data_IF_003932363351
#
_entry.id   IF_003932363351
#
_cell.length_a   1.000
_cell.length_b   1.000
_cell.length_c   1.000
_cell.angle_alpha   90.00
_cell.angle_beta   90.00
_cell.angle_gamma   90.00
#
_symmetry.space_group_name_H-M   'P 1'
#
loop_
_entity.id
_entity.type
_entity.pdbx_description
1 polymer ?
#
# COMPACT_ATOMS: atom_id res chain seq x y z
N UNK A 1 -26.21 2.25 -70.01
CA UNK A 1 -25.24 2.25 -68.84
C UNK A 1 -25.92 2.71 -67.85
N UNK A 2 -26.66 2.74 -66.38
CA UNK A 2 -26.69 2.89 -65.09
C UNK A 2 -26.06 2.31 -64.56
N UNK A 3 -25.09 3.25 -64.02
CA UNK A 3 -24.12 2.61 -63.05
C UNK A 3 -25.01 2.91 -61.23
N UNK A 4 -25.38 2.15 -60.60
CA UNK A 4 -25.11 2.01 -59.16
C UNK A 4 -23.96 2.29 -58.50
N UNK A 5 -24.14 3.35 -58.18
CA UNK A 5 -22.87 3.36 -56.78
C UNK A 5 -23.25 2.71 -55.17
N UNK A 6 -22.65 1.86 -54.64
CA UNK A 6 -23.29 1.23 -53.94
C UNK A 6 -22.37 1.76 -52.82
N UNK A 7 -22.84 2.90 -51.85
CA UNK A 7 -21.88 3.18 -50.58
C UNK A 7 -21.81 2.28 -49.68
N UNK A 8 -20.40 1.93 -49.33
CA UNK A 8 -20.47 0.73 -48.45
C UNK A 8 -20.10 1.81 -47.28
N UNK A 9 -21.41 1.56 -46.26
CA UNK A 9 -21.16 2.42 -44.73
C UNK A 9 -20.55 1.45 -43.82
N UNK A 10 -19.01 1.75 -43.22
CA UNK A 10 -18.14 0.92 -42.69
C UNK A 10 -18.86 1.39 -41.20
N UNK A 11 -19.56 0.75 -40.29
CA UNK A 11 -19.58 1.30 -39.08
C UNK A 11 -17.98 0.85 -38.20
N UNK A 12 -17.13 2.38 -37.96
CA UNK A 12 -16.46 2.66 -37.53
C UNK A 12 -17.16 2.04 -35.98
N UNK A 13 -16.51 0.95 -35.62
CA UNK A 13 -16.22 0.59 -33.77
C UNK A 13 -15.33 1.07 -33.12
N UNK A 14 -15.81 2.75 -32.56
CA UNK A 14 -15.12 3.52 -31.89
C UNK A 14 -15.48 2.53 -30.65
N UNK A 15 -14.52 1.74 -30.41
CA UNK A 15 -14.15 1.00 -28.77
C UNK A 15 -13.84 2.12 -28.15
N UNK A 16 -14.48 2.61 -27.60
CA UNK A 16 -14.30 4.08 -25.77
C UNK A 16 -13.96 3.20 -25.29
N UNK A 17 -12.68 3.03 -24.99
CA UNK A 17 -12.01 2.34 -23.93
C UNK A 17 -12.41 3.55 -22.95
N UNK A 18 -12.64 3.93 -22.10
CA UNK A 18 -13.00 4.48 -20.81
C UNK A 18 -11.43 4.29 -20.52
N UNK A 19 -10.56 5.44 -20.67
CA UNK A 19 -9.73 5.67 -20.53
C UNK A 19 -9.47 5.84 -18.93
N UNK A 20 -8.77 4.39 -18.65
CA UNK A 20 -8.46 4.32 -17.18
C UNK A 20 -7.15 4.23 -16.70
N UNK A 21 -6.58 5.63 -17.35
CA UNK A 21 -4.95 5.75 -17.49
C UNK A 21 -4.49 6.43 -15.93
N UNK A 22 -5.74 6.59 -14.57
CA UNK A 22 -5.13 7.10 -13.67
C UNK A 22 -4.98 6.22 -12.35
N UNK A 23 -6.00 4.76 -13.01
CA UNK A 23 -6.11 3.58 -12.09
C UNK A 23 -4.96 3.07 -11.79
N UNK A 24 -5.36 2.38 -10.41
CA UNK A 24 -4.45 1.50 -10.07
C UNK A 24 -3.82 0.08 -11.07
N UNK A 25 -2.79 0.05 -11.14
CA UNK A 25 -1.82 -0.86 -12.14
C UNK A 25 -0.99 -1.33 -11.88
N UNK A 26 -0.10 -2.31 -12.03
CA UNK A 26 0.86 -3.40 -11.21
C UNK A 26 1.98 -2.17 -11.77
N UNK A 27 2.05 -1.54 -12.16
CA UNK A 27 3.73 -0.46 -12.04
C UNK A 27 2.86 0.82 -10.94
N UNK A 28 1.96 1.11 -11.23
CA UNK A 28 1.44 2.33 -9.88
C UNK A 28 0.03 1.62 -9.09
N UNK A 29 0.12 0.67 -8.15
CA UNK A 29 -0.46 -0.03 -7.60
C UNK A 29 -1.09 0.99 -6.80
N UNK A 30 -0.89 1.86 -6.28
CA UNK A 30 -1.81 3.25 -5.86
C UNK A 30 -2.80 3.96 -6.64
N UNK A 31 -2.45 3.74 -7.95
CA UNK A 31 -3.10 4.53 -9.18
C UNK A 31 -2.51 5.88 -9.09
N UNK A 32 -2.96 7.07 -9.80
CA UNK A 32 -2.29 8.31 -9.81
C UNK A 32 -3.23 9.38 -10.08
N UNK A 33 -2.84 10.68 -9.40
CA UNK A 33 -3.93 11.45 -9.15
C UNK A 33 -4.58 12.26 -10.83
N UNK A 34 -5.55 12.20 -11.20
CA UNK A 34 -6.01 12.88 -12.03
C UNK A 34 -5.88 14.20 -12.09
N UNK A 35 -5.37 14.58 -13.30
CA UNK A 35 -5.00 16.19 -13.29
C UNK A 35 -5.96 17.05 -13.79
N UNK A 36 -7.30 16.28 -14.25
CA UNK A 36 -8.64 16.95 -14.22
C UNK A 36 -9.39 16.80 -13.26
N UNK A 37 -9.01 15.99 -11.86
CA UNK A 37 -9.86 15.98 -10.80
C UNK A 37 -9.75 17.64 -10.48
N UNK A 38 -10.49 17.68 -9.15
CA UNK A 38 -10.34 18.62 -8.29
C UNK A 38 -9.28 18.67 -7.48
N UNK A 39 -8.87 20.02 -7.53
CA UNK A 39 -7.36 20.18 -6.76
C UNK A 39 -7.03 19.78 -5.35
N UNK A 40 -7.99 19.37 -4.60
CA UNK A 40 -8.35 19.24 -3.31
C UNK A 40 -7.89 17.69 -3.38
N UNK A 41 -7.81 17.03 -4.09
CA UNK A 41 -7.21 15.74 -4.20
C UNK A 41 -5.99 15.33 -4.32
N UNK A 42 -5.41 16.55 -4.70
CA UNK A 42 -3.93 16.60 -4.00
C UNK A 42 -3.98 16.58 -2.83
N UNK A 43 -4.77 16.94 -1.64
CA UNK A 43 -4.22 16.90 0.11
C UNK A 43 -3.88 15.65 0.40
N UNK A 44 -4.59 14.25 0.07
CA UNK A 44 -4.20 13.26 0.58
C UNK A 44 -2.68 12.69 -0.28
N UNK A 45 -1.53 14.03 -1.44
CA UNK A 45 -0.81 13.12 -1.55
C UNK A 45 0.28 12.25 -1.42
N UNK A 46 0.52 13.12 0.19
CA UNK A 46 1.23 12.52 0.65
C UNK A 46 1.16 11.11 1.37
N UNK A 47 -0.04 10.83 1.67
CA UNK A 47 -0.40 9.99 2.47
C UNK A 47 -0.43 8.37 1.62
N UNK A 48 -0.95 9.37 -0.24
CA UNK A 48 -0.62 8.00 -0.69
C UNK A 48 0.48 6.56 -0.92
N UNK A 49 0.20 5.32 -0.62
CA UNK A 49 1.01 4.00 -0.12
C UNK A 49 0.54 3.61 0.58
N UNK A 50 1.77 2.27 1.33
CA UNK A 50 1.50 1.69 3.07
C UNK A 50 1.97 2.68 3.75
N UNK A 51 1.78 2.73 4.97
CA UNK A 51 2.24 2.99 6.26
C UNK A 51 1.97 1.84 7.05
N UNK A 52 3.34 1.56 8.05
CA UNK A 52 3.04 1.04 9.37
C UNK A 52 3.17 1.50 10.06
N UNK A 53 1.83 1.50 11.35
CA UNK A 53 1.44 2.34 12.23
C UNK A 53 1.15 1.68 13.49
N UNK A 54 0.46 2.74 14.30
CA UNK A 54 1.02 2.05 15.56
C UNK A 54 -0.68 3.11 16.24
N UNK A 55 -1.84 1.90 16.69
CA UNK A 55 -3.24 2.79 17.09
C UNK A 55 -2.92 2.58 18.72
N UNK A 56 -3.82 3.31 19.18
CA UNK A 56 -3.83 3.61 20.42
C UNK A 56 -5.14 4.05 21.10
N UNK A 57 -6.02 3.44 21.66
CA UNK A 57 -7.23 4.06 22.20
C UNK A 57 -7.35 4.29 23.38
N UNK A 58 -8.34 5.12 24.11
CA UNK A 58 -8.96 5.69 25.28
C UNK A 58 -9.73 4.38 25.88
N UNK A 59 -9.43 4.04 27.23
CA UNK A 59 -10.17 2.94 28.03
C UNK A 59 -11.19 3.73 28.60
N UNK A 60 -12.15 2.93 29.36
CA UNK A 60 -13.45 3.37 30.11
C UNK A 60 -13.02 4.19 31.39
N UNK A 61 -11.99 3.50 31.87
CA UNK A 61 -11.11 4.59 33.05
C UNK A 61 -10.29 6.24 32.36
N UNK A 62 -10.67 6.40 31.51
CA UNK A 62 -9.73 7.57 30.19
C UNK A 62 -8.70 7.60 30.74
N UNK A 63 -7.65 6.47 30.86
CA UNK A 63 -6.32 6.12 30.45
C UNK A 63 -6.12 5.61 28.76
N UNK A 64 -5.18 5.71 28.65
CA UNK A 64 -4.30 4.87 27.31
C UNK A 64 -4.28 3.92 27.39
N UNK A 65 -5.13 2.98 26.05
CA UNK A 65 -4.68 1.65 26.07
C UNK A 65 -3.27 1.20 25.67
N UNK A 66 -3.24 -0.36 25.60
CA UNK A 66 -2.58 -0.60 24.68
C UNK A 66 -2.11 -0.02 23.22
N UNK A 67 -1.08 -0.04 22.42
CA UNK A 67 -1.61 0.07 21.62
C UNK A 67 -0.92 -0.87 20.36
N UNK A 68 -1.70 -0.95 19.58
CA UNK A 68 -1.74 -2.28 18.45
C UNK A 68 -1.19 -1.87 17.23
N UNK A 69 -0.52 -2.93 16.23
CA UNK A 69 0.21 -2.78 15.41
C UNK A 69 -0.83 -2.55 14.26
N UNK A 70 -0.83 -1.70 13.48
CA UNK A 70 -1.66 -2.43 12.05
C UNK A 70 -0.85 -0.98 10.67
N UNK A 71 -1.22 -1.84 9.66
CA UNK A 71 -0.94 -1.47 8.34
C UNK A 71 -2.21 -0.22 8.07
N UNK A 72 -1.33 0.72 7.24
CA UNK A 72 -2.41 1.83 6.85
C UNK A 72 -2.12 2.25 5.37
N UNK A 73 -3.03 2.09 4.21
CA UNK A 73 -2.80 2.10 2.75
C UNK A 73 -3.80 2.82 2.50
N UNK A 74 -3.72 4.14 1.42
CA UNK A 74 -3.95 4.78 0.99
C UNK A 74 -3.90 4.23 -0.89
N UNK A 75 -4.57 5.01 -0.85
CA UNK A 75 -4.93 4.79 -2.91
C UNK A 75 -5.78 5.67 -3.91
N UNK A 76 -5.42 6.30 -5.05
CA UNK A 76 -6.51 7.00 -5.73
C UNK A 76 -7.08 6.07 -6.18
N UNK A 77 -8.69 5.92 -6.80
CA UNK A 77 -9.35 5.44 -7.01
C UNK A 77 -10.51 6.64 -8.14
N UNK A 78 -11.64 5.56 -8.50
CA UNK A 78 -12.01 6.03 -9.58
C UNK A 78 -11.64 7.12 -10.36
N UNK A 79 -11.09 6.63 -10.89
CA UNK A 79 -9.65 7.01 -11.70
C UNK A 79 -9.11 8.41 -11.66
N UNK A 80 -8.60 8.36 -10.75
CA UNK A 80 -7.60 9.55 -9.94
C UNK A 80 -8.64 11.03 -9.39
N UNK A 81 -9.49 10.86 -9.55
CA UNK A 81 -10.58 11.52 -8.68
C UNK A 81 -10.98 11.35 -7.35
N UNK A 82 -10.81 10.51 -6.85
CA UNK A 82 -11.29 10.26 -5.58
C UNK A 82 -10.19 9.55 -4.30
N UNK A 83 -10.25 9.44 -2.96
CA UNK A 83 -8.97 8.55 -2.42
C UNK A 83 -9.85 7.40 -1.75
N UNK A 84 -9.18 6.30 -1.70
CA UNK A 84 -9.56 5.36 -1.12
C UNK A 84 -8.61 5.35 0.30
N UNK A 85 -8.51 4.80 1.50
CA UNK A 85 -7.88 4.07 2.75
C UNK A 85 -8.55 2.66 3.22
N UNK A 86 -7.48 1.61 3.60
CA UNK A 86 -7.49 0.65 4.13
C UNK A 86 -6.58 0.61 5.47
N UNK A 87 -7.16 -0.10 6.62
CA UNK A 87 -6.44 -0.30 7.56
C UNK A 87 -6.41 -2.08 8.28
N UNK A 88 -5.67 -2.40 8.38
CA UNK A 88 -5.56 -4.21 8.71
C UNK A 88 -5.01 -3.74 9.73
N UNK A 89 -5.08 -4.39 10.83
CA UNK A 89 -4.67 -4.54 12.83
C UNK A 89 -4.17 -5.68 12.70
N UNK A 90 -3.12 -5.73 13.74
CA UNK A 90 -2.85 -7.69 14.41
C UNK A 90 -3.76 -8.44 14.69
N UNK A 91 -5.22 -7.75 15.47
CA UNK A 91 -6.27 -8.40 16.16
C UNK A 91 -7.33 -8.64 14.93
N UNK A 92 -6.93 -8.91 13.30
CA UNK A 92 -7.88 -8.88 12.31
C UNK A 92 -8.98 -8.37 12.09
N UNK A 93 -8.71 -6.59 13.03
CA UNK A 93 -9.77 -5.34 12.31
C UNK A 93 -9.67 -5.21 11.07
N UNK A 94 -10.15 -4.94 10.33
CA UNK A 94 -10.12 -4.30 9.08
C UNK A 94 -11.19 -2.84 9.09
N UNK A 95 -10.59 -2.08 8.73
CA UNK A 95 -11.84 -0.76 8.22
C UNK A 95 -11.45 0.24 7.30
N UNK A 96 -12.11 1.24 6.36
CA UNK A 96 -11.14 1.91 5.43
C UNK A 96 -12.46 3.14 5.47
N UNK A 97 -12.44 3.83 4.33
CA UNK A 97 -12.70 4.87 4.07
C UNK A 97 -12.58 5.04 2.76
N UNK A 98 -13.69 5.83 1.99
CA UNK A 98 -13.86 6.50 0.69
C UNK A 98 -14.32 7.79 0.90
N UNK A 99 -13.28 8.93 -0.05
CA UNK A 99 -13.44 9.78 0.12
C UNK A 99 -13.51 10.57 -1.36
N UNK A 100 -14.63 11.44 -1.20
CA UNK A 100 -15.08 12.24 -2.68
C UNK A 100 -14.83 13.76 -2.47
N UNK A 101 -14.18 14.47 -3.12
CA UNK A 101 -14.04 16.24 -2.91
C UNK A 101 -15.41 16.73 -3.55
N UNK A 102 -16.07 17.58 -3.38
CA UNK A 102 -17.75 18.08 -3.64
C UNK A 102 -17.17 19.46 -3.91
N UNK A 103 -16.98 19.73 -4.97
CA UNK A 103 -16.72 21.09 -5.54
C UNK A 103 -17.95 22.61 -4.60
N UNK A 104 -19.25 22.05 -5.30
CA UNK A 104 -19.91 22.95 -5.12
C UNK A 104 -20.10 23.08 -3.58
N UNK A 105 -19.88 22.32 -2.82
CA UNK A 105 -19.96 22.48 -1.24
C UNK A 105 -18.57 22.68 -0.62
N UNK A 106 -17.28 22.63 -1.36
CA UNK A 106 -16.10 22.86 -1.40
C UNK A 106 -15.39 22.39 -0.25
N UNK A 107 -16.37 21.26 0.11
CA UNK A 107 -15.62 20.54 1.32
C UNK A 107 -15.87 18.53 0.85
N UNK A 108 -14.81 17.65 1.27
CA UNK A 108 -14.19 16.31 1.11
C UNK A 108 -15.89 15.56 2.13
N UNK A 109 -16.11 14.65 1.83
CA UNK A 109 -17.20 13.89 1.85
C UNK A 109 -16.38 12.47 2.04
N UNK A 110 -16.68 11.58 3.30
CA UNK A 110 -15.87 10.65 3.75
C UNK A 110 -16.77 9.67 4.12
N UNK A 111 -16.37 8.64 3.62
CA UNK A 111 -17.64 7.11 3.92
C UNK A 111 -16.86 6.74 4.85
N UNK A 112 -17.11 5.52 5.90
CA UNK A 112 -16.55 4.87 6.62
C UNK A 112 -16.77 3.33 7.07
N UNK A 113 -16.07 2.49 6.40
CA UNK A 113 -16.56 0.93 6.32
C UNK A 113 -15.69 0.36 7.46
N UNK A 114 -16.19 -0.89 8.11
CA UNK A 114 -15.38 -1.64 8.81
C UNK A 114 -15.88 -3.37 8.96
N UNK A 115 -15.34 -4.24 8.95
CA UNK A 115 -15.35 -5.81 8.72
C UNK A 115 -16.16 -6.00 10.51
N UNK A 116 -15.65 -5.65 11.44
CA UNK A 116 -16.23 -6.22 12.61
C UNK A 116 -17.62 -5.47 13.28
N UNK A 117 -17.55 -4.26 12.64
CA UNK A 117 -19.04 -3.42 13.21
C UNK A 117 -19.14 -2.87 11.65
N UNK A 118 -19.49 -3.50 11.00
CA UNK A 118 -20.23 -2.93 9.11
C UNK A 118 -21.42 -1.77 10.14
N UNK A 119 -21.49 -0.97 9.56
CA UNK A 119 -22.46 0.59 9.49
C UNK A 119 -23.82 -0.21 8.94
N UNK A 120 -25.31 0.70 9.65
CA UNK A 120 -26.52 0.20 8.69
C UNK A 120 -26.72 1.33 7.92
N UNK A 121 -26.00 2.18 8.45
CA UNK A 121 -26.15 3.54 7.41
C UNK A 121 -24.36 4.36 7.71
N UNK A 122 -24.27 4.59 6.61
CA UNK A 122 -22.69 4.97 6.13
C UNK A 122 -22.42 6.01 7.13
N UNK A 123 -21.81 6.44 7.88
CA UNK A 123 -21.35 7.45 8.94
C UNK A 123 -20.70 8.37 7.68
N UNK A 124 -20.77 9.44 7.81
CA UNK A 124 -20.23 10.57 6.88
C UNK A 124 -19.41 12.07 7.36
N UNK A 125 -18.37 11.73 7.26
CA UNK A 125 -17.67 12.63 7.98
C UNK A 125 -17.19 13.99 6.58
N UNK A 126 -17.38 15.53 7.42
CA UNK A 126 -17.18 16.30 6.16
C UNK A 126 -16.31 17.25 6.53
N UNK A 127 -15.47 17.72 5.68
CA UNK A 127 -14.47 18.78 6.35
C UNK A 127 -13.23 19.09 4.72
N UNK A 128 -11.89 19.89 5.58
CA UNK A 128 -11.05 20.03 4.40
C UNK A 128 -9.60 20.83 5.28
N UNK A 129 -8.66 20.72 4.25
CA UNK A 129 -7.37 21.19 4.89
C UNK A 129 -7.97 22.43 5.20
N UNK A 130 -6.80 22.58 6.53
CA UNK A 130 -6.95 23.86 7.08
C UNK A 130 -5.23 23.90 7.63
N UNK A 131 -4.69 24.80 7.20
CA UNK A 131 -3.20 24.87 7.39
C UNK A 131 -1.97 23.62 6.50
N UNK A 132 -1.89 22.76 7.09
CA UNK A 132 -0.70 21.69 7.20
C UNK A 132 -1.68 20.45 7.66
N UNK A 133 -3.18 20.86 7.95
CA UNK A 133 -3.91 19.19 9.23
C UNK A 133 -4.67 19.20 7.99
N UNK A 134 -5.64 17.80 7.84
CA UNK A 134 -6.72 17.60 6.88
C UNK A 134 -8.08 17.22 8.08
N UNK A 135 -8.39 18.15 8.27
CA UNK A 135 -9.43 18.39 9.53
C UNK A 135 -11.21 18.02 8.96
N UNK A 136 -11.56 16.96 9.63
CA UNK A 136 -13.32 16.62 9.48
C UNK A 136 -13.97 16.27 10.39
N UNK A 137 -15.35 16.41 10.35
CA UNK A 137 -16.03 16.80 11.47
C UNK A 137 -17.37 15.62 11.13
N UNK A 138 -17.93 15.48 11.81
CA UNK A 138 -18.75 14.50 12.28
C UNK A 138 -19.73 15.02 13.73
N UNK A 139 -21.17 15.01 13.30
CA UNK A 139 -21.85 15.88 14.38
C UNK A 139 -22.12 14.74 15.45
N UNK A 140 -22.07 14.84 17.04
CA UNK A 140 -21.86 13.52 17.71
C UNK A 140 -22.20 14.10 19.04
N UNK A 141 -23.43 14.14 19.59
CA UNK A 141 -23.29 14.22 21.15
C UNK A 141 -22.31 13.73 21.79
N UNK A 142 -21.80 14.73 23.07
CA UNK A 142 -21.62 13.89 24.53
C UNK A 142 -22.20 12.73 25.15
N UNK A 143 -21.60 11.92 25.84
CA UNK A 143 -22.28 10.68 26.52
C UNK A 143 -23.46 11.73 27.39
N UNK A 144 -23.43 12.71 28.06
CA UNK A 144 -23.90 13.41 28.55
C UNK A 144 -25.16 14.72 27.87
N UNK A 145 -25.32 14.11 26.64
CA UNK A 145 -26.44 14.81 25.63
C UNK A 145 -25.56 16.41 25.08
N UNK A 146 -24.44 16.60 25.44
CA UNK A 146 -23.93 18.05 25.26
C UNK A 146 -23.86 17.88 23.84
N UNK A 147 -24.63 18.55 22.61
CA UNK A 147 -23.64 18.96 21.12
C UNK A 147 -22.34 19.38 20.98
N UNK A 148 -21.98 18.51 19.83
CA UNK A 148 -20.60 18.38 19.35
C UNK A 148 -19.95 17.89 18.01
N UNK A 149 -19.51 17.31 18.33
CA UNK A 149 -18.48 17.06 16.71
C UNK A 149 -17.67 15.52 17.09
N UNK A 150 -17.43 14.63 16.51
CA UNK A 150 -16.76 13.77 16.51
C UNK A 150 -15.37 14.36 15.19
N UNK A 151 -14.39 14.55 15.33
CA UNK A 151 -13.45 15.19 14.98
C UNK A 151 -12.30 14.37 14.96
N UNK A 152 -11.89 14.47 12.94
CA UNK A 152 -10.67 13.38 12.97
C UNK A 152 -9.50 14.57 12.30
N UNK A 153 -8.41 14.83 12.85
CA UNK A 153 -7.57 15.31 12.13
C UNK A 153 -6.15 14.21 11.96
N UNK A 154 -5.70 14.66 10.79
CA UNK A 154 -4.49 14.07 10.08
C UNK A 154 -3.51 15.56 10.10
N UNK A 155 -2.05 15.29 11.09
CA UNK A 155 -1.35 16.31 11.41
C UNK A 155 -0.36 15.73 11.29
N UNK A 156 1.13 16.36 11.29
CA UNK A 156 2.64 16.34 10.80
C UNK A 156 2.84 14.99 9.02
N UNK A 157 1.50 15.81 8.69
CA UNK A 157 1.77 14.98 7.31
C UNK A 157 2.80 15.17 6.21
N UNK A 158 3.83 14.31 5.59
CA UNK A 158 4.90 13.89 5.20
C UNK A 158 5.00 12.63 4.65
N UNK A 159 6.04 12.66 3.51
CA UNK A 159 6.53 11.50 2.75
C UNK A 159 7.34 10.65 3.65
N UNK A 160 7.64 11.38 5.22
CA UNK A 160 7.97 10.07 5.73
C UNK A 160 7.05 9.37 7.00
N UNK A 161 6.10 10.10 7.20
CA UNK A 161 4.94 9.55 7.55
C UNK A 161 3.17 10.53 8.11
N UNK A 162 2.85 10.10 8.91
CA UNK A 162 1.92 11.31 9.53
C UNK A 162 1.41 10.56 10.82
N UNK A 163 0.28 11.45 11.36
CA UNK A 163 -0.33 11.51 12.78
C UNK A 163 -1.57 11.57 12.66
N UNK A 164 -2.33 10.71 13.51
CA UNK A 164 -3.88 10.61 12.86
C UNK A 164 -4.72 10.98 14.65
N UNK A 165 -5.42 11.78 14.95
CA UNK A 165 -6.28 11.84 16.05
C UNK A 165 -7.55 11.82 15.73
N UNK A 166 -8.90 10.86 16.70
CA UNK A 166 -9.82 11.27 16.61
C UNK A 166 -10.40 11.62 18.07
N UNK A 167 -11.40 12.85 18.11
CA UNK A 167 -11.53 13.39 19.28
C UNK A 167 -12.98 13.87 19.16
N UNK A 168 -13.76 14.02 20.45
CA UNK A 168 -14.95 14.44 21.01
C UNK A 168 -14.00 16.21 20.95
N UNK A 169 -15.10 16.75 20.19
CA UNK A 169 -14.85 18.39 20.56
C UNK A 169 -16.44 18.95 20.95
N UNK A 170 -16.48 19.96 21.70
CA UNK A 170 -17.32 20.83 21.61
C UNK A 170 -17.68 21.36 20.63
N UNK A 171 -19.01 22.44 20.31
CA UNK A 171 -19.81 23.19 19.25
C UNK A 171 -18.42 24.51 19.22
N UNK A 172 -18.14 25.18 20.07
CA UNK A 172 -16.55 25.78 20.31
C UNK A 172 -15.04 25.49 19.82
N UNK A 173 -15.34 24.13 19.76
CA UNK A 173 -13.68 23.47 19.75
C UNK A 173 -13.08 23.98 21.27
N UNK A 174 -13.39 24.27 22.23
CA UNK A 174 -12.84 24.92 23.36
C UNK A 174 -12.40 23.79 24.17
N UNK A 175 -13.14 22.82 24.29
CA UNK A 175 -13.14 21.27 25.04
C UNK A 175 -12.82 20.39 23.88
N UNK A 176 -11.44 19.70 24.15
CA UNK A 176 -11.35 18.74 23.09
C UNK A 176 -10.90 17.56 24.34
N UNK A 177 -11.48 16.44 24.23
CA UNK A 177 -11.60 15.06 24.04
C UNK A 177 -11.00 13.86 23.53
N UNK A 178 -9.76 13.51 23.18
CA UNK A 178 -9.24 12.29 22.26
C UNK A 178 -9.71 10.99 22.97
N UNK A 179 -9.94 10.52 22.06
CA UNK A 179 -10.29 9.05 22.38
C UNK A 179 -9.46 8.06 21.71
N UNK A 180 -8.53 8.60 20.56
CA UNK A 180 -7.97 7.15 19.70
C UNK A 180 -6.72 8.39 18.71
N UNK A 181 -5.71 7.79 18.94
CA UNK A 181 -4.54 8.42 18.37
C UNK A 181 -3.63 7.47 17.25
N UNK A 182 -3.24 7.48 16.62
CA UNK A 182 -2.21 6.51 15.33
C UNK A 182 -1.25 7.32 15.03
N UNK A 183 -0.36 6.65 15.48
CA UNK A 183 0.96 7.21 14.60
C UNK A 183 1.60 6.19 13.44
N UNK A 184 1.83 6.66 12.37
CA UNK A 184 2.09 5.82 11.08
C UNK A 184 3.40 6.81 10.61
N UNK A 185 4.22 6.05 9.91
CA UNK A 185 5.63 5.79 9.14
C UNK A 185 5.70 5.51 7.77
N UNK A 186 5.70 6.17 6.84
CA UNK A 186 5.48 5.44 5.44
C UNK A 186 6.62 4.67 5.04
N UNK A 187 6.26 3.14 4.64
CA UNK A 187 6.71 2.22 3.80
C UNK A 187 7.48 2.60 2.77
N UNK A 188 9.01 2.99 2.99
CA UNK A 188 10.13 3.07 2.06
C UNK A 188 9.83 2.22 0.94
N UNK A 189 9.63 2.29 -0.58
CA UNK A 189 9.61 1.74 -1.46
C UNK A 189 11.22 1.13 -1.57
N UNK A 190 11.22 -0.14 -1.26
CA UNK A 190 12.79 -0.21 -1.30
C UNK A 190 13.17 -0.36 -3.08
N UNK A 191 14.64 -0.03 -3.04
CA UNK A 191 15.64 0.21 -4.26
C UNK A 191 15.88 -1.40 -5.16
N UNK A 192 16.09 -1.27 -6.43
CA UNK A 192 16.28 -2.54 -6.59
C UNK A 192 17.55 -3.51 -5.86
N UNK A 193 18.58 -2.65 -6.03
CA UNK A 193 19.34 -3.27 -5.47
C UNK A 193 19.38 -3.57 -3.88
N UNK A 194 18.47 -2.80 -2.50
CA UNK A 194 18.02 -3.30 -1.75
C UNK A 194 16.69 -5.00 -1.56
N UNK A 195 16.21 -4.68 -2.69
CA UNK A 195 15.51 -6.46 -3.32
C UNK A 195 16.51 -7.21 -3.42
N UNK A 196 17.50 -6.94 -4.41
CA UNK A 196 18.59 -8.11 -4.57
C UNK A 196 19.10 -8.60 -3.37
N UNK A 197 19.81 -7.23 -2.35
CA UNK A 197 20.20 -7.63 -1.21
C UNK A 197 19.60 -8.60 -0.54
N UNK A 198 18.40 -8.17 -0.10
CA UNK A 198 17.47 -8.98 0.46
C UNK A 198 16.99 -10.62 -0.18
N UNK A 199 17.05 -10.80 -1.46
CA UNK A 199 16.74 -11.86 -2.14
C UNK A 199 18.23 -12.36 -1.79
N UNK A 200 19.20 -12.01 -2.11
CA UNK A 200 20.51 -12.76 -1.43
C UNK A 200 20.49 -12.79 -0.49
N UNK A 201 20.33 -12.57 1.16
CA UNK A 201 20.12 -12.88 2.24
C UNK A 201 19.05 -14.06 2.45
N UNK A 202 17.69 -14.02 2.03
CA UNK A 202 16.93 -15.62 1.56
C UNK A 202 17.76 -16.57 1.30
N UNK A 203 18.06 -16.49 -0.20
CA UNK A 203 18.82 -17.51 -0.52
C UNK A 203 19.30 -18.27 0.67
N UNK A 204 20.88 -17.48 0.60
CA UNK A 204 21.66 -17.70 1.93
C UNK A 204 21.15 -18.65 2.79
N UNK A 205 19.99 -18.16 4.12
CA UNK A 205 19.38 -18.60 4.83
C UNK A 205 18.42 -20.25 4.19
N UNK A 206 17.66 -19.82 3.08
CA UNK A 206 16.76 -21.44 2.60
C UNK A 206 18.29 -22.21 2.26
N UNK A 207 19.60 -22.22 1.89
CA UNK A 207 20.26 -22.92 1.91
C UNK A 207 21.26 -23.86 2.95
N UNK A 208 21.33 -22.84 4.64
CA UNK A 208 21.27 -23.24 6.16
C UNK A 208 20.29 -24.12 6.03
N UNK A 209 19.42 -23.37 5.78
CA UNK A 209 17.92 -24.79 6.51
C UNK A 209 17.79 -25.84 5.24
N UNK A 210 18.51 -26.16 4.60
CA UNK A 210 18.09 -27.07 3.44
C UNK A 210 16.56 -27.46 2.61
N UNK A 211 15.92 -25.86 2.72
CA UNK A 211 14.67 -25.77 1.86
C UNK A 211 15.47 -25.59 0.82
N UNK A 212 15.08 -26.74 -0.40
CA UNK A 212 15.44 -27.10 -1.66
C UNK A 212 14.36 -26.16 -2.85
N UNK A 213 13.27 -26.25 -2.39
CA UNK A 213 12.24 -25.29 -2.86
C UNK A 213 12.16 -24.05 -2.83
N UNK A 214 12.67 -23.49 -1.69
CA UNK A 214 12.72 -22.05 -1.68
C UNK A 214 13.90 -21.54 -2.30
N UNK A 215 15.14 -22.28 -2.41
CA UNK A 215 16.50 -22.27 -3.07
C UNK A 215 16.08 -22.23 -4.35
N UNK A 216 14.85 -22.85 -5.09
CA UNK A 216 14.83 -23.01 -6.49
C UNK A 216 14.02 -22.08 -6.92
N UNK A 217 13.09 -21.23 -6.00
CA UNK A 217 11.85 -20.13 -6.20
C UNK A 217 12.70 -19.30 -6.24
N UNK A 218 14.16 -19.13 -5.88
CA UNK A 218 14.79 -17.80 -5.56
C UNK A 218 15.25 -17.46 -7.17
N UNK A 219 15.01 -18.49 -8.42
CA UNK A 219 15.61 -18.61 -9.59
C UNK A 219 14.26 -18.36 -10.33
N UNK A 220 14.40 -17.23 -11.67
CA UNK A 220 13.07 -17.71 -12.69
C UNK A 220 13.06 -18.97 -13.19
N UNK A 221 11.59 -19.13 -13.95
CA UNK A 221 10.78 -20.25 -14.46
C UNK A 221 11.75 -21.07 -15.26
N UNK A 222 12.87 -20.34 -15.97
CA UNK A 222 13.58 -20.07 -16.94
C UNK A 222 15.18 -20.80 -16.62
N UNK A 223 15.12 -20.10 -15.44
CA UNK A 223 16.34 -19.91 -14.99
C UNK A 223 17.95 -21.05 -15.11
N UNK A 224 18.92 -20.23 -15.52
CA UNK A 224 20.31 -21.20 -15.91
C UNK A 224 21.09 -20.95 -14.53
N UNK A 225 22.26 -22.43 -14.62
CA UNK A 225 23.28 -22.49 -14.20
C UNK A 225 23.85 -23.20 -15.11
N UNK A 226 25.65 -22.42 -14.94
CA UNK A 226 26.66 -22.64 -15.76
C UNK A 226 28.16 -22.82 -15.04
N UNK A 227 27.79 -24.17 -14.44
CA UNK A 227 28.62 -25.00 -14.05
C UNK A 227 30.14 -24.82 -15.14
N UNK A 228 31.37 -24.80 -14.18
CA UNK A 228 32.87 -25.32 -14.83
C UNK A 228 32.42 -26.66 -15.67
N UNK A 229 33.00 -26.94 -16.88
CA UNK A 229 33.09 -28.34 -17.23
C UNK A 229 31.82 -28.92 -16.97
N UNK A 230 30.51 -28.06 -17.28
CA UNK A 230 29.41 -29.28 -17.36
C UNK A 230 28.64 -28.36 -18.08
N UNK A 231 27.61 -29.20 -18.63
CA UNK A 231 26.42 -28.76 -19.17
C UNK A 231 25.55 -28.28 -18.61
N UNK A 232 25.02 -27.07 -19.28
CA UNK A 232 24.01 -26.14 -18.58
C UNK A 232 22.69 -26.79 -17.57
N UNK A 233 22.31 -26.22 -16.61
CA UNK A 233 21.21 -27.04 -15.96
C UNK A 233 20.24 -25.27 -15.89
N UNK A 234 19.28 -26.05 -16.31
CA UNK A 234 18.32 -24.80 -17.25
C UNK A 234 16.85 -25.18 -16.09
N UNK A 235 15.96 -24.63 -15.58
CA UNK A 235 14.71 -24.69 -15.21
C UNK A 235 14.73 -24.94 -13.45
N UNK A 236 14.42 -24.78 -13.14
CA UNK A 236 13.43 -24.91 -11.08
C UNK A 236 14.03 -26.38 -10.63
N UNK A 237 13.37 -27.12 -11.99
CA UNK A 237 13.30 -28.82 -11.53
C UNK A 237 14.58 -29.33 -11.58
N UNK A 238 15.87 -28.35 -12.46
CA UNK A 238 17.07 -28.87 -12.26
C UNK A 238 18.13 -27.82 -11.32
N UNK A 239 17.28 -27.08 -11.52
CA UNK A 239 18.57 -26.65 -10.25
C UNK A 239 18.42 -26.68 -8.63
N UNK A 240 16.84 -27.47 -8.63
CA UNK A 240 16.83 -27.71 -7.26
C UNK A 240 17.45 -29.57 -7.09
N UNK A 241 17.47 -30.33 -8.06
CA UNK A 241 18.44 -31.11 -7.70
C UNK A 241 19.86 -30.59 -7.82
N UNK A 242 20.01 -29.95 -8.16
CA UNK A 242 21.63 -29.24 -8.36
C UNK A 242 21.94 -28.79 -6.72
N UNK A 243 21.22 -28.08 -6.09
CA UNK A 243 21.26 -27.92 -4.62
C UNK A 243 21.04 -28.98 -3.61
N UNK A 244 20.38 -30.03 -4.05
CA UNK A 244 19.78 -31.05 -3.11
C UNK A 244 21.43 -32.10 -2.57
N UNK A 245 21.80 -32.05 -1.03
CA UNK A 245 22.75 -32.25 -0.31
C UNK A 245 22.73 -34.27 -0.44
N UNK A 246 23.62 -35.10 -0.18
CA UNK A 246 23.44 -35.88 0.19
C UNK A 246 22.59 -36.36 1.68
N UNK A 247 21.61 -37.29 1.70
CA UNK A 247 21.56 -37.50 3.55
C UNK A 247 22.31 -37.81 4.63
N UNK A 248 22.38 -36.85 5.60
CA UNK A 248 23.06 -36.55 6.70
C UNK A 248 23.90 -35.19 6.65
N UNK A 249 23.77 -34.84 5.40
CA UNK A 249 24.73 -34.00 5.70
C UNK A 249 23.82 -32.27 6.01
N UNK A 250 25.13 -31.28 6.37
CA UNK A 250 24.22 -30.29 7.26
C UNK A 250 25.01 -29.07 6.56
N UNK A 251 24.73 -28.02 6.37
CA UNK A 251 25.57 -26.55 6.35
C UNK A 251 25.53 -26.12 7.26
N UNK A 252 26.85 -25.38 7.87
CA UNK A 252 26.83 -24.97 9.11
C UNK A 252 26.86 -23.21 8.99
N UNK A 253 27.69 -22.77 7.89
CA UNK A 253 27.25 -21.52 7.64
C UNK A 253 26.95 -21.23 6.05
N UNK A 254 26.23 -20.70 5.63
CA UNK A 254 26.27 -19.80 3.74
C UNK A 254 26.40 -18.61 4.34
N UNK A 255 26.92 -17.91 3.59
CA UNK A 255 26.34 -16.26 3.30
C UNK A 255 27.05 -15.83 2.04
N UNK A 256 26.20 -15.07 1.05
CA UNK A 256 26.42 -14.66 -0.31
C UNK A 256 27.18 -13.00 -0.05
N UNK A 257 27.71 -12.57 -0.43
CA UNK A 257 28.55 -11.16 -0.10
C UNK A 257 28.75 -10.81 -1.53
N UNK A 258 27.85 -9.39 -1.83
CA UNK A 258 28.15 -8.91 -3.29
C UNK A 258 28.97 -7.72 -3.43
N UNK A 259 29.92 -8.02 -4.74
CA UNK A 259 30.89 -6.77 -4.49
C UNK A 259 30.52 -5.59 -5.06
N UNK A 260 29.66 -6.13 -6.62
CA UNK A 260 28.65 -5.12 -7.17
C UNK A 260 27.74 -5.41 -7.83
N UNK A 261 26.48 -4.66 -7.74
CA UNK A 261 25.31 -5.07 -7.95
C UNK A 261 24.78 -3.58 -9.16
N UNK A 262 24.87 -3.92 -10.17
CA UNK A 262 24.37 -2.97 -11.15
C UNK A 262 23.43 -3.13 -11.90
N UNK A 263 21.93 -2.05 -11.96
CA UNK A 263 20.93 -2.43 -12.35
C UNK A 263 20.85 -1.66 -13.62
N UNK A 264 20.19 -2.40 -14.79
CA UNK A 264 20.29 -2.23 -16.08
C UNK A 264 18.81 -2.10 -16.65
N UNK A 265 18.04 -1.23 -16.33
CA UNK A 265 16.48 -1.47 -16.61
C UNK A 265 16.02 -2.50 -15.80
N UNK A 266 15.12 -3.22 -16.29
CA UNK A 266 14.86 -4.12 -15.75
C UNK A 266 15.12 -5.60 -15.55
N UNK A 267 16.65 -5.38 -15.76
CA UNK A 267 17.76 -6.23 -15.57
C UNK A 267 18.92 -5.99 -14.41
N UNK A 268 19.30 -6.82 -13.78
CA UNK A 268 20.52 -6.65 -12.91
C UNK A 268 21.82 -7.77 -12.93
N UNK A 269 22.96 -7.21 -13.28
CA UNK A 269 24.16 -8.21 -12.85
C UNK A 269 24.39 -8.10 -11.28
N UNK A 270 25.20 -8.92 -10.91
CA UNK A 270 26.03 -9.06 -9.79
C UNK A 270 26.97 -10.00 -9.71
N UNK A 271 28.36 -9.58 -8.86
CA UNK A 271 29.20 -10.84 -8.60
C UNK A 271 29.70 -10.26 -7.49
N UNK A 272 30.28 -11.25 -6.93
CA UNK A 272 31.10 -11.70 -5.44
C UNK A 272 31.23 -12.50 -4.83
N UNK A 273 31.09 -12.45 -3.88
CA UNK A 273 32.37 -13.59 -2.75
C UNK A 273 30.95 -14.36 -2.08
N UNK A 274 31.45 -15.99 -1.67
CA UNK A 274 30.68 -16.46 -0.88
C UNK A 274 31.11 -17.28 0.43
N UNK A 275 30.86 -17.20 1.30
CA UNK A 275 31.48 -17.46 3.06
C UNK A 275 30.72 -19.10 3.15
N UNK A 276 31.47 -20.02 3.58
CA UNK A 276 30.79 -21.73 3.79
C UNK A 276 31.50 -22.46 4.72
#
# INVERSE_FOLDING_TARGET
MKYTFLLLFFPSLLFSQLDSNYAPTLENPFGKLNPGAPIQVADYAPLIGICDCTSTRIKQDQTWGESQKMEWTFKYIMNGTAVQDESIKEDGSHSGSIRQYIADSSRWYVHWYSNKTPPTSLPTWEGNKKGDDIVLYKERKAPNGMDGFYRLSFKNISEDGFNWIGEWVDTSETVVFPTWKIDCIKRKKLSDKEIIEKNTTSFSKAYMELDYQSLANHYSEDGKIFPNNSDIISGRTAIKRKWMLPEGMSIKYHKVTASEIKIIDDYAYDYGYYEG
#
